data_IF_814428863868
#
_entry.id   IF_814428863868
#
_cell.length_a   1.000
_cell.length_b   1.000
_cell.length_c   1.000
_cell.angle_alpha   90.00
_cell.angle_beta   90.00
_cell.angle_gamma   90.00
#
_symmetry.space_group_name_H-M   'P 1'
#
loop_
_entity.id
_entity.type
_entity.pdbx_description
1 polymer ?
#
# COMPACT_ATOMS: atom_id res chain seq x y z
N UNK A 1 10.90 -7.50 -5.64
CA UNK A 1 9.39 -7.27 -6.26
C UNK A 1 9.02 -5.84 -6.96
N UNK A 2 9.53 -5.17 -6.02
CA UNK A 2 9.79 -3.19 -6.77
C UNK A 2 9.65 -3.03 -8.46
N UNK A 3 10.97 -3.63 -8.74
CA UNK A 3 11.58 -3.97 -10.42
C UNK A 3 10.41 -4.13 -11.31
N UNK A 4 9.79 -5.62 -10.62
CA UNK A 4 9.12 -6.31 -11.60
C UNK A 4 7.71 -5.48 -11.97
N UNK A 5 7.11 -5.27 -10.81
CA UNK A 5 6.29 -4.13 -11.23
C UNK A 5 5.75 -3.10 -12.19
N UNK A 6 7.18 -2.24 -11.55
CA UNK A 6 7.73 -1.04 -12.94
C UNK A 6 8.07 -1.63 -14.21
N UNK A 7 8.17 -3.05 -14.54
CA UNK A 7 8.51 -3.44 -15.98
C UNK A 7 7.00 -3.97 -16.32
N UNK A 8 6.42 -4.10 -15.74
CA UNK A 8 4.55 -4.74 -15.89
C UNK A 8 3.60 -3.35 -16.35
N UNK A 9 3.78 -2.19 -15.28
CA UNK A 9 3.60 -1.14 -15.57
C UNK A 9 4.23 0.38 -15.80
N UNK A 10 4.66 0.74 -16.83
CA UNK A 10 5.44 1.43 -17.18
C UNK A 10 5.44 2.93 -16.85
N UNK A 11 4.75 3.40 -16.16
CA UNK A 11 3.66 4.29 -16.25
C UNK A 11 3.39 4.52 -14.52
N UNK A 12 3.40 3.86 -13.76
CA UNK A 12 3.62 3.84 -12.34
C UNK A 12 4.88 4.79 -11.44
N UNK A 13 4.51 5.70 -10.85
CA UNK A 13 5.52 6.48 -10.37
C UNK A 13 6.05 5.57 -9.28
N UNK A 14 7.46 5.42 -9.39
CA UNK A 14 8.20 5.25 -8.24
C UNK A 14 7.47 5.10 -6.75
N UNK A 15 7.01 6.55 -6.61
CA UNK A 15 6.46 7.37 -5.63
C UNK A 15 4.90 6.33 -5.08
N UNK A 16 4.49 6.25 -6.04
CA UNK A 16 2.58 5.37 -5.80
C UNK A 16 3.23 4.13 -5.44
N UNK A 17 3.89 3.47 -6.42
CA UNK A 17 4.44 1.85 -5.72
C UNK A 17 4.89 1.48 -4.66
N UNK A 18 6.25 2.51 -4.26
CA UNK A 18 6.07 2.59 -2.93
C UNK A 18 4.81 2.61 -1.89
N UNK A 19 4.14 3.57 -1.76
CA UNK A 19 3.13 3.83 -1.12
C UNK A 19 2.22 2.43 -1.05
N UNK A 20 2.01 2.10 -2.33
CA UNK A 20 1.17 0.51 -2.69
C UNK A 20 1.64 -0.43 -1.82
N UNK A 21 3.21 -0.65 -1.52
CA UNK A 21 3.70 -1.92 -1.10
C UNK A 21 3.62 -1.26 0.16
N UNK A 22 3.84 -0.34 0.76
CA UNK A 22 3.94 0.02 2.46
C UNK A 22 1.95 -0.50 2.82
N UNK A 23 1.24 0.20 1.60
CA UNK A 23 0.02 -0.02 2.23
C UNK A 23 -0.21 -1.49 2.29
N UNK A 24 0.07 -2.50 1.62
CA UNK A 24 0.04 -4.17 1.63
C UNK A 24 0.83 -4.74 2.97
N UNK A 25 2.21 -4.10 2.96
CA UNK A 25 2.61 -4.09 4.14
C UNK A 25 2.00 -4.27 5.47
N UNK A 26 1.48 -2.71 5.81
CA UNK A 26 0.63 -2.49 6.74
C UNK A 26 -0.39 -3.32 7.36
N UNK A 27 -1.24 -3.51 5.71
CA UNK A 27 -2.66 -4.04 6.27
C UNK A 27 -2.10 -6.11 6.53
N UNK A 28 -1.13 -6.12 5.71
CA UNK A 28 -0.34 -7.72 5.88
C UNK A 28 -0.04 -8.32 7.55
N UNK A 29 0.72 -6.76 8.26
CA UNK A 29 0.52 -6.67 9.73
C UNK A 29 -0.18 -7.24 10.55
N UNK A 30 -1.62 -6.01 9.92
CA UNK A 30 -2.69 -6.16 10.91
C UNK A 30 -3.33 -7.39 10.92
N UNK A 31 -3.72 -8.21 9.88
CA UNK A 31 -4.57 -9.51 10.08
C UNK A 31 -3.01 -10.31 10.36
N UNK A 32 -1.66 -10.47 10.37
CA UNK A 32 -1.37 -10.80 11.28
C UNK A 32 -1.20 -10.50 13.05
N UNK A 33 -1.37 -9.87 12.85
CA UNK A 33 -1.28 -9.29 14.28
C UNK A 33 -2.96 -9.95 15.21
N UNK A 34 -3.83 -9.50 14.05
CA UNK A 34 -5.04 -10.39 14.72
C UNK A 34 -4.89 -11.61 14.86
N UNK A 35 -4.42 -12.59 14.06
CA UNK A 35 -4.10 -13.55 14.29
C UNK A 35 -3.43 -14.02 15.36
N UNK A 36 -2.65 -13.63 15.75
CA UNK A 36 -2.16 -13.63 17.38
C UNK A 36 -2.59 -13.08 18.64
N UNK A 37 -3.01 -11.99 18.67
CA UNK A 37 -4.41 -11.84 19.40
C UNK A 37 -5.05 -12.61 20.29
N UNK A 38 -5.68 -13.49 18.73
CA UNK A 38 -7.11 -14.49 18.79
C UNK A 38 -6.51 -15.51 19.11
N UNK A 39 -5.35 -15.86 18.72
CA UNK A 39 -4.69 -16.70 19.10
C UNK A 39 -4.19 -17.05 20.84
N UNK A 40 -4.16 -15.68 21.30
CA UNK A 40 -3.49 -15.03 22.89
C UNK A 40 -4.82 -15.54 23.30
N UNK A 41 -5.81 -16.02 23.24
CA UNK A 41 -7.27 -15.41 23.85
C UNK A 41 -7.75 -14.08 24.45
N UNK A 42 -7.12 -12.86 24.14
CA UNK A 42 -6.96 -11.63 24.28
C UNK A 42 -7.76 -11.04 23.09
N UNK A 43 -8.57 -10.49 23.62
CA UNK A 43 -9.72 -9.12 22.67
C UNK A 43 -8.63 -8.00 22.98
N UNK A 44 -8.43 -7.56 21.28
CA UNK A 44 -7.78 -6.12 21.43
C UNK A 44 -8.30 -5.50 20.37
N UNK A 45 -8.53 -4.33 20.45
CA UNK A 45 -8.92 -3.45 18.75
C UNK A 45 -8.01 -2.86 18.59
N UNK A 46 -6.58 -3.29 18.54
CA UNK A 46 -5.31 -2.62 18.14
C UNK A 46 -5.20 -3.08 16.52
N UNK A 47 -5.82 -3.84 15.78
CA UNK A 47 -6.13 -4.46 14.40
C UNK A 47 -6.86 -2.80 13.65
N UNK A 48 -7.97 -2.37 14.34
CA UNK A 48 -8.59 -0.95 13.87
C UNK A 48 -7.50 -0.39 13.18
N UNK A 49 -6.08 0.50 13.79
CA UNK A 49 -5.36 1.17 13.66
C UNK A 49 -4.44 0.73 12.43
N UNK A 50 -4.26 -0.35 12.39
CA UNK A 50 -3.49 -0.78 10.98
C UNK A 50 -4.47 -0.88 9.94
N UNK A 51 -5.40 -1.11 9.59
CA UNK A 51 -6.63 -0.78 9.03
C UNK A 51 -6.67 0.30 7.87
N UNK A 52 -6.83 1.34 9.67
CA UNK A 52 -7.41 2.84 8.81
C UNK A 52 -5.73 3.41 8.32
N UNK A 53 -4.57 2.43 8.87
CA UNK A 53 -3.88 3.33 8.33
C UNK A 53 -2.90 2.76 6.85
N UNK A 54 -3.38 1.38 6.86
CA UNK A 54 -3.03 0.37 5.73
C UNK A 54 -4.10 1.40 4.63
N UNK A 55 -5.38 0.96 5.15
CA UNK A 55 -6.51 1.80 3.64
C UNK A 55 -6.18 3.39 3.75
N UNK A 56 -5.68 3.96 4.29
CA UNK A 56 -5.22 5.01 3.95
C UNK A 56 -4.49 5.68 2.88
N UNK A 57 -2.63 4.80 3.32
CA UNK A 57 -1.84 4.17 2.22
C UNK A 57 -2.15 3.85 1.04
N UNK A 58 -3.53 2.88 1.45
CA UNK A 58 -3.73 2.19 -0.35
C UNK A 58 -4.44 3.51 -0.59
N UNK A 59 -5.55 4.50 -0.25
CA UNK A 59 -6.06 5.60 -0.77
C UNK A 59 -5.08 6.86 -1.33
N UNK A 60 -4.01 6.77 -0.75
CA UNK A 60 -3.03 7.58 -0.86
C UNK A 60 -2.13 7.40 -2.30
N UNK A 61 -1.68 5.74 -1.96
CA UNK A 61 -1.26 5.39 -3.79
C UNK A 61 -2.46 5.53 -4.65
N UNK A 62 -2.72 5.22 -4.82
CA UNK A 62 -4.37 5.77 -5.80
C UNK A 62 -4.54 6.99 -6.26
N UNK A 63 -4.66 7.77 -5.34
CA UNK A 63 -4.87 8.92 -5.35
C UNK A 63 -3.24 9.61 -6.35
N UNK A 64 -2.26 9.11 -5.65
CA UNK A 64 -0.87 9.02 -6.29
C UNK A 64 -0.73 8.73 -7.68
N UNK A 65 -1.33 7.84 -8.20
CA UNK A 65 -1.36 7.27 -9.47
C UNK A 65 -2.39 8.42 -10.08
N UNK A 66 -3.69 8.88 -10.08
CA UNK A 66 -4.01 9.97 -10.52
C UNK A 66 -3.20 11.16 -10.94
N UNK A 67 -3.17 11.68 -10.00
CA UNK A 67 -2.23 12.85 -10.15
C UNK A 67 -0.63 12.45 -11.12
N UNK A 68 -0.05 11.93 -10.23
CA UNK A 68 1.37 11.27 -10.81
C UNK A 68 1.19 10.30 -12.49
N UNK A 69 0.12 10.64 -13.23
CA UNK A 69 -0.02 10.41 -14.40
C UNK A 69 0.87 11.34 -15.22
N UNK A 70 2.56 10.53 -15.61
CA UNK A 70 3.27 10.88 -15.19
C UNK A 70 2.75 11.92 -17.02
N UNK A 71 2.87 12.93 -17.23
CA UNK A 71 2.86 13.30 -18.32
C UNK A 71 4.48 13.26 -19.36
N UNK A 72 3.85 12.45 -20.22
CA UNK A 72 5.09 12.11 -21.03
C UNK A 72 4.98 13.30 -21.74
N UNK A 73 5.92 14.28 -21.83
CA UNK A 73 6.02 15.16 -22.72
C UNK A 73 6.73 14.63 -23.82
N UNK A 74 6.08 13.87 -25.00
CA UNK A 74 6.73 13.63 -25.54
C UNK A 74 7.93 15.07 -26.35
N UNK A 75 8.55 14.70 -25.96
CA UNK A 75 9.87 15.26 -26.36
C UNK A 75 10.55 14.85 -28.09
N UNK A 76 9.85 15.65 -28.83
CA UNK A 76 10.08 15.70 -30.34
C UNK A 76 11.19 14.81 -30.53
#
# INVERSE_FOLDING_TARGET
MLLIFQKIIPNLSRLSLNLWNSAVATIATGVLFRGIVNLSGRSTTMDLPYWYVGVGLAGFALFSMIFTRSVWVTKE
#
